data_IF_815792192848
#
_entry.id   IF_815792192848
#
_cell.length_a   1.000
_cell.length_b   1.000
_cell.length_c   1.000
_cell.angle_alpha   90.00
_cell.angle_beta   90.00
_cell.angle_gamma   90.00
#
_symmetry.space_group_name_H-M   'P 1'
#
loop_
_entity.id
_entity.type
_entity.pdbx_description
1 polymer ?
#
# COMPACT_ATOMS: atom_id res chain seq x y z
N UNK A 1 -22.01 -8.99 14.98
CA UNK A 1 -22.26 -7.79 14.56
C UNK A 1 -21.45 -7.29 13.80
N UNK A 2 -22.27 -6.63 12.99
CA UNK A 2 -21.56 -5.21 12.21
C UNK A 2 -21.01 -4.38 12.55
N UNK A 3 -20.17 -3.51 11.85
CA UNK A 3 -19.26 -2.71 12.49
C UNK A 3 -19.86 -1.03 12.12
N UNK A 4 -20.74 -1.18 11.10
CA UNK A 4 -21.40 0.10 10.83
C UNK A 4 -22.68 -0.47 10.50
N UNK A 5 -23.73 0.68 10.09
CA UNK A 5 -25.45 0.31 9.51
C UNK A 5 -25.00 0.38 8.17
N UNK A 6 -25.99 -0.14 7.12
CA UNK A 6 -25.87 -0.36 5.80
C UNK A 6 -26.01 1.24 5.42
N UNK A 7 -26.68 2.08 5.58
CA UNK A 7 -27.00 3.62 5.27
C UNK A 7 -25.50 4.10 5.21
N UNK A 8 -24.21 3.58 5.96
CA UNK A 8 -23.03 4.03 6.02
C UNK A 8 -22.15 3.16 5.09
N UNK A 9 -22.49 2.56 4.59
CA UNK A 9 -21.82 1.53 3.55
C UNK A 9 -22.31 1.96 2.49
N UNK A 10 -21.30 2.55 1.42
CA UNK A 10 -21.08 3.03 -0.08
C UNK A 10 -21.53 1.73 -0.87
N UNK A 11 -22.11 2.28 -1.50
CA UNK A 11 -22.42 1.13 -2.71
C UNK A 11 -20.96 1.29 -3.62
N UNK A 12 -20.62 0.16 -4.56
CA UNK A 12 -19.23 -0.71 -5.28
C UNK A 12 -18.97 0.66 -6.42
N UNK A 13 -20.10 1.22 -7.03
CA UNK A 13 -19.93 2.65 -8.05
C UNK A 13 -19.48 3.62 -7.61
N UNK A 14 -20.15 3.97 -6.45
CA UNK A 14 -19.66 5.31 -5.72
C UNK A 14 -18.09 5.47 -5.04
N UNK A 15 -18.19 4.37 -4.39
CA UNK A 15 -16.63 3.74 -3.67
C UNK A 15 -15.83 4.21 -5.10
N UNK A 16 -15.43 3.12 -5.76
CA UNK A 16 -14.98 3.23 -7.20
C UNK A 16 -14.67 4.60 -7.82
N UNK A 17 -15.58 5.17 -8.04
CA UNK A 17 -15.65 6.80 -7.99
C UNK A 17 -14.87 7.68 -7.33
N UNK A 18 -15.05 7.29 -5.99
CA UNK A 18 -14.57 8.19 -5.23
C UNK A 18 -12.73 7.56 -5.04
N UNK A 19 -12.22 6.39 -5.21
CA UNK A 19 -10.93 6.10 -5.00
C UNK A 19 -10.79 6.47 -6.38
N UNK A 20 -11.14 7.19 -7.71
CA UNK A 20 -10.44 7.18 -8.99
C UNK A 20 -10.90 8.58 -9.19
N UNK A 21 -11.86 9.10 -10.03
CA UNK A 21 -12.55 10.23 -10.25
C UNK A 21 -12.24 11.38 -9.28
N UNK A 22 -13.16 10.57 -8.49
CA UNK A 22 -13.03 11.71 -7.24
C UNK A 22 -11.94 11.85 -6.33
N UNK A 23 -10.91 11.47 -6.33
CA UNK A 23 -9.48 11.87 -5.91
C UNK A 23 -8.48 12.64 -6.36
N UNK A 24 -8.86 12.42 -8.09
CA UNK A 24 -8.38 13.62 -9.08
C UNK A 24 -8.23 14.89 -8.19
N UNK A 25 -9.77 14.99 -8.23
CA UNK A 25 -9.79 16.66 -7.59
C UNK A 25 -8.71 17.08 -6.87
N UNK A 26 -8.43 16.00 -5.71
CA UNK A 26 -7.45 17.00 -4.64
C UNK A 26 -5.59 17.35 -4.96
N UNK A 27 -5.45 16.16 -6.20
CA UNK A 27 -4.45 16.86 -6.75
C UNK A 27 -4.13 17.80 -8.23
N UNK A 28 -5.77 18.30 -8.12
CA UNK A 28 -5.75 19.24 -9.62
C UNK A 28 -6.10 18.37 -11.13
N UNK A 29 -6.07 17.30 -10.85
CA UNK A 29 -6.17 16.64 -12.26
C UNK A 29 -7.42 15.89 -12.73
N UNK A 30 -8.06 16.37 -12.23
CA UNK A 30 -9.97 15.80 -12.12
C UNK A 30 -10.24 15.69 -14.29
N UNK A 31 -9.43 16.86 -14.47
CA UNK A 31 -9.56 17.04 -15.88
C UNK A 31 -8.72 15.98 -16.95
N UNK A 32 -7.61 15.39 -16.28
CA UNK A 32 -6.74 15.01 -16.87
C UNK A 32 -6.60 13.04 -16.31
N UNK A 33 -7.12 12.82 -15.59
CA UNK A 33 -7.24 11.52 -14.89
C UNK A 33 -8.42 11.01 -14.86
N UNK A 34 -8.42 9.70 -13.91
CA UNK A 34 -9.47 8.86 -13.02
C UNK A 34 -10.53 8.28 -13.43
N UNK A 35 -10.79 8.93 -14.57
CA UNK A 35 -11.97 7.45 -15.34
C UNK A 35 -10.86 7.10 -17.12
N UNK A 36 -11.63 6.14 -17.57
CA UNK A 36 -11.41 5.69 -18.78
C UNK A 36 -12.13 6.47 -19.75
N UNK A 37 -11.75 7.41 -20.11
CA UNK A 37 -12.20 8.32 -21.31
C UNK A 37 -11.03 8.59 -22.33
N UNK A 38 -11.58 8.90 -23.66
CA UNK A 38 -10.27 9.88 -24.45
C UNK A 38 -10.05 11.28 -24.12
N UNK A 39 -9.05 11.28 -24.39
CA UNK A 39 -8.35 12.70 -23.52
C UNK A 39 -7.89 12.92 -22.58
N UNK A 40 -7.87 11.54 -21.29
CA UNK A 40 -7.47 11.36 -20.33
C UNK A 40 -6.32 10.36 -20.21
N UNK A 41 -5.22 10.54 -19.41
CA UNK A 41 -3.72 9.73 -19.18
C UNK A 41 -4.56 8.18 -19.07
N UNK A 42 -3.75 7.19 -20.14
CA UNK A 42 -3.64 5.63 -19.57
C UNK A 42 -3.54 5.15 -18.88
N UNK A 43 -3.83 6.01 -17.66
CA UNK A 43 -3.01 5.28 -16.54
C UNK A 43 -4.37 4.11 -15.80
N UNK A 44 -4.64 3.12 -15.80
CA UNK A 44 -5.13 2.03 -15.78
C UNK A 44 -4.76 0.70 -14.83
N UNK A 45 -5.48 0.06 -14.43
CA UNK A 45 -4.90 -1.60 -13.72
C UNK A 45 -6.11 -2.60 -14.38
N UNK A 46 -5.25 -3.90 -14.76
CA UNK A 46 -6.31 -5.19 -14.90
C UNK A 46 -6.62 -5.79 -13.69
N UNK A 47 -7.33 -6.15 -12.98
CA UNK A 47 -7.83 -6.28 -11.79
C UNK A 47 -8.15 -8.28 -12.06
N UNK A 48 -7.03 -8.98 -11.08
CA UNK A 48 -7.39 -10.39 -10.96
C UNK A 48 -8.50 -10.98 -11.02
N UNK A 49 -9.73 -10.38 -10.33
CA UNK A 49 -11.53 -10.48 -10.44
C UNK A 49 -12.11 -9.30 -10.83
N UNK A 50 -13.60 -9.47 -10.58
CA UNK A 50 -14.59 -8.53 -10.94
C UNK A 50 -14.87 -7.77 -10.01
N UNK A 51 -14.38 -6.56 -9.62
CA UNK A 51 -14.37 -6.09 -8.71
C UNK A 51 -15.95 -5.77 -8.48
N UNK A 52 -17.15 -5.86 -9.31
CA UNK A 52 -18.50 -5.42 -9.27
C UNK A 52 -19.55 -7.05 -8.52
N UNK A 53 -18.44 -8.20 -8.76
CA UNK A 53 -19.14 -9.39 -8.97
C UNK A 53 -18.53 -10.22 -7.54
N UNK A 54 -17.23 -9.67 -7.22
CA UNK A 54 -17.31 -10.43 -6.27
C UNK A 54 -17.70 -10.14 -4.24
N UNK A 55 -17.69 -11.44 -3.58
CA UNK A 55 -18.19 -10.90 -2.16
C UNK A 55 -17.60 -9.67 -1.93
N UNK A 56 -17.69 -9.23 -0.73
CA UNK A 56 -17.09 -7.75 0.32
C UNK A 56 -15.94 -8.22 0.59
N UNK A 57 -15.98 -9.60 1.14
CA UNK A 57 -15.02 -10.04 2.03
C UNK A 57 -14.31 -10.43 1.19
N UNK A 58 -14.08 -10.23 0.15
CA UNK A 58 -13.35 -11.16 -0.86
C UNK A 58 -12.43 -9.65 -1.55
N UNK A 59 -13.20 -8.60 -1.59
CA UNK A 59 -12.62 -7.86 -2.29
C UNK A 59 -11.04 -7.03 -1.91
N UNK A 60 -10.59 -7.52 -0.55
CA UNK A 60 -9.69 -7.11 0.34
C UNK A 60 -8.12 -8.46 -0.80
N UNK A 61 -8.52 -9.13 -1.51
CA UNK A 61 -7.93 -10.36 -2.04
C UNK A 61 -7.76 -9.97 -3.49
N UNK A 62 -8.19 -8.58 -4.29
CA UNK A 62 -8.07 -8.37 -5.40
C UNK A 62 -6.68 -7.61 -5.70
N UNK A 63 -5.84 -8.13 -6.31
CA UNK A 63 -4.56 -8.07 -7.19
C UNK A 63 -4.69 -7.56 -8.32
N UNK A 64 -3.61 -6.07 -8.91
CA UNK A 64 -3.21 -5.86 -10.15
C UNK A 64 -2.73 -6.91 -11.49
N UNK A 65 -3.04 -7.42 -11.90
CA UNK A 65 -2.65 -8.04 -12.83
C UNK A 65 -1.84 -7.95 -14.36
N UNK A 66 -2.11 -6.73 -13.79
CA UNK A 66 -1.06 -5.22 -14.91
C UNK A 66 -1.73 -4.12 -14.63
N UNK A 67 -0.24 -3.13 -14.72
CA UNK A 67 -0.62 -1.96 -14.47
C UNK A 67 0.16 -1.19 -15.66
N UNK A 68 -0.97 0.32 -15.99
CA UNK A 68 -0.12 0.75 -17.19
C UNK A 68 -0.24 2.12 -16.29
N UNK A 69 0.80 2.64 -16.73
CA UNK A 69 1.22 4.34 -16.60
C UNK A 69 1.50 5.02 -17.96
N UNK A 70 0.50 6.25 -17.88
CA UNK A 70 0.86 6.76 -19.39
C UNK A 70 0.88 6.43 -20.51
N UNK A 71 0.55 5.02 -21.18
CA UNK A 71 0.09 4.11 -22.14
C UNK A 71 1.83 3.48 -21.89
N UNK A 72 1.98 3.46 -20.32
CA UNK A 72 3.53 2.34 -20.55
C UNK A 72 3.46 0.67 -19.42
N UNK A 73 3.82 -0.09 -19.72
CA UNK A 73 3.35 -1.44 -18.91
C UNK A 73 4.77 -0.71 -17.58
N UNK A 74 3.96 -0.94 -16.69
CA UNK A 74 4.68 -0.43 -15.54
C UNK A 74 5.44 -1.46 -14.47
N UNK A 75 3.94 -2.59 -14.49
CA UNK A 75 3.96 -3.88 -13.94
C UNK A 75 3.28 -4.72 -14.58
N UNK A 76 3.48 -5.69 -14.32
CA UNK A 76 2.68 -7.46 -15.11
C UNK A 76 3.16 -8.51 -14.56
N UNK A 77 1.78 -9.49 -14.40
CA UNK A 77 1.76 -10.69 -12.89
C UNK A 77 0.56 -11.81 -14.63
N UNK A 78 0.79 -13.31 -13.80
CA UNK A 78 -0.14 -13.75 -14.11
C UNK A 78 0.08 -13.92 -15.97
N UNK A 79 -1.05 -13.90 -16.54
CA UNK A 79 -1.35 -14.35 -17.80
C UNK A 79 -0.20 -12.91 -18.76
N UNK A 80 -0.05 -11.58 -17.95
CA UNK A 80 0.63 -10.41 -18.35
C UNK A 80 2.12 -10.51 -18.24
N UNK A 81 3.11 -11.51 -17.69
CA UNK A 81 4.26 -11.94 -16.88
C UNK A 81 5.25 -11.52 -18.11
N UNK A 82 4.79 -11.97 -19.89
CA UNK A 82 5.85 -11.46 -20.68
C UNK A 82 6.09 -10.07 -20.90
N UNK A 83 5.35 -9.43 -20.26
CA UNK A 83 5.15 -7.91 -20.17
C UNK A 83 5.93 -7.10 -18.90
N UNK A 84 6.24 -7.85 -18.04
CA UNK A 84 6.47 -7.38 -16.87
C UNK A 84 7.99 -6.58 -16.71
N UNK A 85 7.81 -5.30 -16.40
CA UNK A 85 9.44 -4.75 -16.46
C UNK A 85 10.29 -4.96 -15.35
N UNK A 86 11.45 -4.84 -15.57
CA UNK A 86 12.50 -5.34 -14.79
C UNK A 86 12.50 -4.68 -13.32
N UNK A 87 12.48 -4.92 -12.39
CA UNK A 87 12.35 -4.20 -11.24
C UNK A 87 13.64 -3.09 -10.54
N UNK A 88 13.41 -2.15 -10.21
CA UNK A 88 14.83 -1.22 -10.65
C UNK A 88 15.53 -2.04 -8.93
N UNK A 89 16.78 -1.00 -8.90
CA UNK A 89 17.75 -1.88 -8.00
C UNK A 89 16.85 -1.44 -6.67
N UNK A 90 17.20 -1.76 -5.57
CA UNK A 90 16.45 -1.60 -4.46
C UNK A 90 17.34 -0.42 -3.83
N UNK A 91 16.87 0.71 -3.20
CA UNK A 91 16.94 2.13 -3.11
C UNK A 91 16.97 2.15 -1.47
N UNK A 92 17.40 3.13 -0.50
CA UNK A 92 18.82 3.58 -0.71
C UNK A 92 19.74 2.39 -0.90
N UNK A 93 21.02 2.29 -1.44
CA UNK A 93 21.87 1.30 -1.57
C UNK A 93 22.61 0.36 -0.86
N UNK A 94 22.12 1.14 0.77
CA UNK A 94 22.48 0.00 2.40
C UNK A 94 21.50 -0.58 2.28
N UNK A 95 19.93 -0.99 2.20
CA UNK A 95 18.73 -1.42 2.04
C UNK A 95 19.38 -2.93 2.55
N UNK A 96 18.65 -2.99 3.57
CA UNK A 96 18.63 -4.23 4.35
C UNK A 96 17.72 -5.27 3.19
N UNK A 97 16.65 -4.90 2.62
CA UNK A 97 16.35 -6.05 1.39
C UNK A 97 17.61 -6.56 0.31
N UNK A 98 18.37 -5.45 0.04
CA UNK A 98 19.76 -5.90 -0.56
C UNK A 98 20.54 -7.03 -0.23
N UNK A 99 20.21 -6.82 1.32
CA UNK A 99 21.29 -8.33 1.90
C UNK A 99 20.55 -9.56 2.03
N UNK A 100 19.56 -9.23 2.96
CA UNK A 100 17.91 -10.14 3.71
C UNK A 100 16.70 -10.34 2.55
N UNK A 101 17.11 -9.93 1.17
CA UNK A 101 15.36 -10.23 0.65
C UNK A 101 14.78 -9.00 1.25
N UNK A 102 13.18 -9.52 0.17
CA UNK A 102 12.38 -8.45 0.96
C UNK A 102 11.29 -9.44 1.45
N UNK A 103 10.63 -8.93 1.95
CA UNK A 103 9.31 -9.70 2.77
C UNK A 103 7.79 -9.26 1.86
N UNK A 104 8.41 -9.75 0.88
CA UNK A 104 7.03 -9.55 0.13
C UNK A 104 6.10 -10.78 -0.17
N UNK A 105 4.51 -10.54 -0.40
CA UNK A 105 3.66 -11.66 -0.48
C UNK A 105 4.05 -12.68 -1.85
N UNK A 106 4.58 -13.71 -2.16
CA UNK A 106 4.40 -14.82 -3.03
C UNK A 106 3.19 -14.86 -3.84
N UNK A 107 3.29 -13.92 -4.88
CA UNK A 107 2.02 -13.52 -4.96
C UNK A 107 0.99 -15.01 -6.16
N UNK A 108 0.98 -15.86 -5.22
CA UNK A 108 0.18 -17.41 -5.32
C UNK A 108 -1.06 -17.34 -4.85
N UNK A 109 -1.84 -16.40 -4.97
CA UNK A 109 -3.27 -16.68 -5.11
C UNK A 109 -3.80 -16.19 -3.75
N UNK A 110 -4.90 -16.65 -3.53
CA UNK A 110 -5.87 -16.41 -1.63
C UNK A 110 -5.09 -17.64 -1.11
N UNK A 111 -3.88 -18.35 -1.56
CA UNK A 111 -3.25 -18.94 -0.48
C UNK A 111 -1.87 -18.94 -0.30
N UNK A 112 -1.64 -17.56 -0.47
CA UNK A 112 -0.38 -17.22 -0.06
C UNK A 112 -0.06 -17.44 1.35
N UNK A 113 1.29 -17.79 1.64
CA UNK A 113 2.28 -18.61 2.87
C UNK A 113 1.89 -16.87 4.30
N UNK A 114 1.17 -16.00 3.73
CA UNK A 114 1.21 -14.84 4.32
C UNK A 114 -0.31 -15.18 5.93
N UNK A 115 -0.90 -16.17 5.21
CA UNK A 115 -1.81 -16.38 6.11
C UNK A 115 -1.76 -17.17 7.24
N UNK A 116 0.10 -18.44 7.12
CA UNK A 116 0.45 -18.64 8.36
C UNK A 116 0.60 -17.63 9.13
N UNK A 117 -0.42 -17.37 10.58
CA UNK A 117 0.35 -17.02 11.29
C UNK A 117 1.89 -16.71 11.66
N UNK A 118 2.48 -15.13 11.71
CA UNK A 118 3.86 -14.94 12.07
C UNK A 118 4.13 -15.95 13.31
N UNK A 119 4.50 -17.04 12.78
CA UNK A 119 4.95 -17.84 14.15
C UNK A 119 5.74 -16.61 14.98
N UNK A 120 5.01 -16.76 15.89
CA UNK A 120 5.83 -15.77 17.08
C UNK A 120 7.28 -15.52 17.36
N UNK A 121 8.42 -15.38 16.53
CA UNK A 121 9.83 -15.49 17.26
C UNK A 121 9.76 -13.55 16.46
N UNK A 122 9.16 -12.85 16.17
CA UNK A 122 9.59 -11.55 16.38
C UNK A 122 9.32 -11.13 17.96
N UNK A 123 9.10 -11.98 19.26
CA UNK A 123 9.11 -12.21 20.46
C UNK A 123 10.53 -12.62 21.37
N UNK A 124 11.51 -11.72 20.37
CA UNK A 124 13.05 -11.66 20.77
C UNK A 124 13.32 -10.63 21.29
N UNK A 125 12.55 -9.54 21.43
CA UNK A 125 12.57 -8.44 21.99
C UNK A 125 12.07 -8.91 23.30
N UNK A 126 12.50 -9.03 24.69
CA UNK A 126 12.31 -9.56 25.64
C UNK A 126 11.71 -8.43 26.74
N UNK A 127 10.40 -8.02 26.39
CA UNK A 127 9.49 -7.37 27.03
C UNK A 127 9.03 -7.56 28.37
N UNK A 128 10.46 -7.85 29.70
CA UNK A 128 9.79 -7.70 30.70
C UNK A 128 9.30 -6.75 31.57
N UNK A 129 8.26 -5.90 30.79
CA UNK A 129 7.26 -4.80 31.94
C UNK A 129 6.45 -4.19 30.74
N UNK A 130 5.27 -3.81 31.06
CA UNK A 130 4.04 -3.64 30.26
C UNK A 130 4.00 -2.34 29.53
N UNK A 131 3.89 -2.78 28.13
CA UNK A 131 3.31 -1.71 26.89
C UNK A 131 1.97 -1.22 27.28
N UNK A 132 2.53 0.38 27.64
CA UNK A 132 1.82 1.49 27.56
C UNK A 132 1.18 2.04 26.19
N UNK A 133 0.36 1.94 25.27
CA UNK A 133 0.00 2.26 24.71
C UNK A 133 0.33 3.60 24.09
N UNK A 134 1.01 3.96 23.25
CA UNK A 134 1.84 5.88 23.36
C UNK A 134 2.91 5.97 24.07
N UNK A 135 4.34 6.08 23.83
CA UNK A 135 5.61 6.05 23.98
C UNK A 135 6.70 5.68 22.98
N UNK A 136 6.57 6.36 22.01
CA UNK A 136 7.97 5.89 21.45
C UNK A 136 9.25 6.84 21.83
N UNK A 137 9.89 5.79 22.65
CA UNK A 137 11.53 6.23 22.96
C UNK A 137 12.42 5.82 22.39
N UNK A 138 12.27 6.16 20.79
CA UNK A 138 13.62 4.93 19.77
C UNK A 138 14.09 5.82 18.74
N UNK A 139 13.33 6.93 18.84
CA UNK A 139 13.73 7.98 17.56
C UNK A 139 15.00 8.67 18.10
N UNK A 140 15.19 8.60 19.68
CA UNK A 140 16.54 9.48 20.30
C UNK A 140 17.85 9.04 19.91
N UNK A 141 17.45 7.20 19.60
CA UNK A 141 19.03 6.09 19.62
C UNK A 141 19.71 6.93 18.57
N UNK A 142 19.03 6.96 16.79
CA UNK A 142 19.43 7.69 16.08
C UNK A 142 20.21 9.02 15.75
N UNK A 143 21.80 9.55 15.57
CA UNK A 143 22.20 11.06 15.71
C UNK A 143 21.13 10.71 14.07
N UNK A 144 20.46 11.64 14.04
CA UNK A 144 19.23 12.26 12.87
C UNK A 144 19.91 14.00 13.03
N UNK A 145 20.48 14.32 11.25
CA UNK A 145 20.91 16.12 11.76
C UNK A 145 19.02 16.81 11.36
N UNK A 146 18.66 16.86 12.73
CA UNK A 146 17.32 16.85 13.43
C UNK A 146 17.15 18.09 14.42
N UNK A 147 16.72 19.15 14.32
CA UNK A 147 16.41 19.52 15.92
C UNK A 147 15.93 19.03 16.95
N UNK A 148 16.28 18.83 18.16
CA UNK A 148 15.92 17.94 19.12
C UNK A 148 14.02 18.37 20.21
N UNK A 149 14.03 19.46 19.38
CA UNK A 149 12.44 20.24 19.96
C UNK A 149 11.75 19.05 18.80
N UNK A 150 12.05 19.73 17.71
CA UNK A 150 11.30 18.80 16.85
C UNK A 150 11.02 16.92 16.11
N UNK A 151 11.87 16.42 17.19
CA UNK A 151 12.00 14.80 17.20
C UNK A 151 10.36 14.41 17.84
N UNK A 152 9.56 15.28 19.00
CA UNK A 152 7.80 14.97 19.46
C UNK A 152 7.13 15.56 18.52
N UNK A 153 7.76 16.29 17.13
CA UNK A 153 5.78 16.90 16.65
C UNK A 153 5.07 15.98 16.11
N UNK A 154 4.47 16.35 15.88
CA UNK A 154 3.38 15.68 14.96
C UNK A 154 3.35 15.41 13.52
N UNK A 155 4.28 15.89 13.20
CA UNK A 155 5.05 15.38 11.58
C UNK A 155 6.37 14.94 12.03
N UNK A 156 6.87 14.51 12.90
CA UNK A 156 8.23 13.85 12.87
C UNK A 156 9.02 14.82 12.79
N UNK A 157 10.37 14.25 12.96
CA UNK A 157 11.81 15.10 12.15
C UNK A 157 11.93 15.03 10.72
N UNK A 158 11.13 14.73 10.03
CA UNK A 158 11.19 14.73 8.60
C UNK A 158 9.97 15.12 8.15
N UNK A 159 8.51 15.53 8.31
CA UNK A 159 7.64 16.41 7.44
C UNK A 159 6.88 15.44 6.82
N UNK A 160 7.16 14.17 7.00
CA UNK A 160 5.99 13.10 6.11
C UNK A 160 6.14 11.29 6.55
N UNK A 161 5.92 11.85 7.88
CA UNK A 161 5.62 10.15 8.72
C UNK A 161 4.55 9.18 8.21
N UNK A 162 3.36 9.66 7.23
CA UNK A 162 2.22 9.01 6.70
C UNK A 162 1.99 7.72 6.15
N UNK A 163 3.57 7.65 6.07
CA UNK A 163 4.20 5.96 4.91
C UNK A 163 5.94 5.96 5.59
N UNK A 164 5.45 4.95 6.29
CA UNK A 164 6.70 4.09 6.58
C UNK A 164 5.55 2.82 7.43
N UNK A 165 5.85 1.77 6.85
CA UNK A 165 5.60 0.77 7.72
C UNK A 165 6.75 0.04 7.85
#
# INVERSE_FOLDING_TARGET
>A
LPLYDEKNLLDRQTALKLWTKGSAWFSGEKDVKGSLTAGELADLVVLSDDYFKVEAEDIQWIESVLTVLGGKVVYAGAEFKQDDPPLPPASPTWSPVKRFGGQWRLSENRNAPSNQSLQSQSALCECASSCGIHGHSHAWMLDVPVNDKDKKSFWGALGCSCFAF
#
